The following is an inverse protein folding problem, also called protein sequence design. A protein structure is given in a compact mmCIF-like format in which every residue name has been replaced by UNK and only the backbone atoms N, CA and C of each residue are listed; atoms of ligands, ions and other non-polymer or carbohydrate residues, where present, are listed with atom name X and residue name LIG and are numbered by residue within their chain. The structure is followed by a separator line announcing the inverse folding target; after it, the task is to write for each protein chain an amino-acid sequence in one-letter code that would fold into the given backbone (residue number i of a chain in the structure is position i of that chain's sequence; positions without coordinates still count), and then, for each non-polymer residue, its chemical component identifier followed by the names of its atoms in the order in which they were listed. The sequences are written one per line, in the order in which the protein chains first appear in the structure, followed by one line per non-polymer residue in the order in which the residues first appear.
data_IF_168159751425
#
_entry.id   IF_168159751425
#
_cell.length_a   1.000
_cell.length_b   1.000
_cell.length_c   1.000
_cell.angle_alpha   90.00
_cell.angle_beta   90.00
_cell.angle_gamma   90.00
#
_symmetry.space_group_name_H-M   'P 1'
#
loop_
_entity.id
_entity.type
_entity.pdbx_description
1 polymer ?
#
# COMPACT_ATOMS: atom_id res chain seq x y z
N UNK A 1 -7.08 11.91 -2.59
CA UNK A 1 -7.97 11.57 -3.25
C UNK A 1 -8.03 10.32 -4.56
N UNK A 2 -9.77 9.63 -4.28
CA UNK A 2 -10.20 8.58 -5.35
C UNK A 2 -11.19 9.34 -6.64
N UNK A 3 -11.12 9.10 -7.63
CA UNK A 3 -11.51 9.52 -8.66
C UNK A 3 -12.63 8.41 -9.06
N UNK A 4 -14.27 9.05 -8.92
CA UNK A 4 -14.95 7.60 -9.09
C UNK A 4 -15.10 8.01 -10.67
N UNK A 5 -15.27 6.71 -11.45
CA UNK A 5 -15.62 6.18 -12.94
C UNK A 5 -16.70 6.01 -13.28
N UNK A 6 -18.13 6.14 -13.53
CA UNK A 6 -19.50 4.96 -13.76
C UNK A 6 -19.23 5.07 -15.28
N UNK A 7 -20.14 3.62 -15.30
CA UNK A 7 -20.33 3.18 -16.19
C UNK A 7 -21.87 4.08 -16.80
N UNK A 8 -21.65 4.56 -18.46
CA UNK A 8 -22.66 5.12 -19.42
C UNK A 8 -23.86 4.80 -19.12
N UNK A 9 -24.42 3.97 -18.96
CA UNK A 9 -25.72 2.83 -19.17
C UNK A 9 -25.42 1.81 -18.02
N UNK A 10 -26.58 1.52 -17.35
CA UNK A 10 -26.85 0.00 -17.01
C UNK A 10 -26.51 -1.08 -17.99
N UNK A 11 -26.16 -2.16 -17.71
CA UNK A 11 -25.42 -3.28 -18.34
C UNK A 11 -26.28 -4.40 -18.01
N UNK A 12 -27.04 -4.44 -19.17
CA UNK A 12 -27.83 -5.82 -19.49
C UNK A 12 -27.52 -7.39 -20.32
N UNK A 13 -26.23 -6.59 -21.05
CA UNK A 13 -25.77 -7.51 -22.02
C UNK A 13 -24.30 -7.32 -22.25
N UNK A 14 -23.67 -7.98 -23.03
CA UNK A 14 -22.02 -8.42 -23.08
C UNK A 14 -21.29 -7.03 -23.74
N UNK A 15 -21.90 -6.52 -24.83
CA UNK A 15 -22.26 -5.24 -25.94
C UNK A 15 -21.98 -4.11 -24.53
N UNK A 16 -22.75 -3.59 -23.68
CA UNK A 16 -22.50 -2.74 -22.70
C UNK A 16 -21.29 -2.91 -21.89
N UNK A 17 -21.20 -4.45 -21.40
CA UNK A 17 -20.23 -4.79 -20.29
C UNK A 17 -19.14 -4.06 -21.04
N UNK A 18 -18.76 -4.82 -22.62
CA UNK A 18 -17.93 -4.50 -23.31
C UNK A 18 -17.39 -2.78 -23.53
N UNK A 19 -18.32 -1.95 -23.78
CA UNK A 19 -18.45 -0.95 -23.85
C UNK A 19 -17.74 -0.43 -22.24
N UNK A 20 -17.84 -0.80 -21.68
CA UNK A 20 -17.81 -0.41 -19.99
C UNK A 20 -16.20 -0.47 -19.53
N UNK A 21 -16.03 -2.03 -19.88
CA UNK A 21 -14.25 -2.16 -19.58
C UNK A 21 -13.72 -1.38 -20.56
N UNK A 22 -13.97 -0.85 -21.66
CA UNK A 22 -13.24 -0.44 -22.50
C UNK A 22 -12.86 1.67 -22.40
N UNK A 23 -14.16 1.43 -21.01
CA UNK A 23 -14.04 3.04 -20.52
C UNK A 23 -13.01 3.29 -19.25
N UNK A 24 -13.68 2.19 -18.89
CA UNK A 24 -12.96 1.92 -17.41
C UNK A 24 -11.14 2.00 -17.90
N UNK A 25 -10.66 1.14 -18.47
CA UNK A 25 -9.24 0.86 -19.28
C UNK A 25 -8.75 2.02 -19.55
N UNK A 26 -9.24 2.69 -20.40
CA UNK A 26 -9.25 4.55 -20.76
C UNK A 26 -8.76 5.14 -19.89
N UNK A 27 -9.96 5.35 -18.65
CA UNK A 27 -10.10 6.23 -17.54
C UNK A 27 -8.47 5.61 -16.21
N UNK A 28 -8.03 4.70 -16.53
CA UNK A 28 -7.23 3.86 -15.68
C UNK A 28 -7.90 3.74 -14.29
N UNK A 29 -9.00 2.82 -14.55
CA UNK A 29 -9.43 2.42 -12.90
C UNK A 29 -8.61 1.09 -12.50
N UNK A 30 -8.47 1.14 -11.08
CA UNK A 30 -7.47 0.21 -10.51
C UNK A 30 -8.60 -0.90 -10.08
N UNK A 31 -9.95 -0.26 -9.51
CA UNK A 31 -10.88 -0.84 -8.56
C UNK A 31 -12.45 -0.99 -9.22
N UNK A 32 -12.99 -1.65 -9.29
CA UNK A 32 -14.21 -2.07 -9.89
C UNK A 32 -15.20 -2.51 -8.35
N UNK A 33 -16.76 -1.48 -8.60
CA UNK A 33 -17.48 -2.48 -7.65
C UNK A 33 -18.37 -2.55 -9.07
N UNK A 34 -19.44 -4.13 -9.23
CA UNK A 34 -20.28 -4.31 -9.76
C UNK A 34 -21.52 -4.37 -8.57
N UNK A 35 -22.43 -3.52 -9.26
CA UNK A 35 -23.74 -3.93 -8.38
C UNK A 35 -24.81 -4.61 -8.95
N UNK A 36 -25.39 -5.53 -8.49
CA UNK A 36 -26.45 -6.63 -9.13
C UNK A 36 -27.71 -6.12 -8.34
N UNK A 37 -28.46 -5.23 -9.05
CA UNK A 37 -29.75 -5.11 -8.56
C UNK A 37 -30.48 -6.10 -8.28
N UNK A 38 -30.80 -6.80 -9.45
CA UNK A 38 -32.02 -7.82 -9.96
C UNK A 38 -30.85 -9.22 -10.57
N UNK A 39 -31.77 -9.69 -10.94
CA UNK A 39 -31.26 -11.11 -11.97
C UNK A 39 -30.50 -11.02 -13.31
N UNK A 40 -29.19 -11.29 -13.06
CA UNK A 40 -28.58 -11.12 -14.69
C UNK A 40 -27.70 -12.68 -14.75
N UNK A 41 -27.19 -12.69 -15.94
CA UNK A 41 -26.69 -14.10 -16.25
C UNK A 41 -25.34 -14.11 -15.56
N UNK A 42 -24.66 -13.26 -15.15
CA UNK A 42 -23.07 -13.36 -14.69
C UNK A 42 -21.83 -12.65 -16.09
N UNK A 43 -22.45 -12.96 -16.96
CA UNK A 43 -21.39 -12.63 -18.49
C UNK A 43 -20.93 -11.14 -18.64
N UNK A 44 -21.95 -10.38 -18.43
CA UNK A 44 -22.45 -9.37 -18.93
C UNK A 44 -21.95 -8.54 -17.18
N UNK A 45 -21.76 -9.38 -16.21
CA UNK A 45 -21.46 -8.52 -14.83
C UNK A 45 -20.17 -8.74 -14.51
N UNK A 46 -18.82 -9.54 -15.53
CA UNK A 46 -17.85 -9.42 -15.05
C UNK A 46 -16.78 -8.40 -15.23
N UNK A 47 -16.29 -8.40 -14.39
CA UNK A 47 -14.87 -7.10 -14.79
C UNK A 47 -13.99 -8.83 -15.29
N UNK A 48 -13.32 -8.46 -16.66
CA UNK A 48 -12.54 -9.46 -16.92
C UNK A 48 -11.14 -8.60 -17.06
N UNK A 49 -10.92 -7.76 -16.61
CA UNK A 49 -9.93 -6.76 -16.36
C UNK A 49 -8.67 -7.75 -15.42
N UNK A 50 -7.56 -8.61 -15.67
CA UNK A 50 -6.80 -9.15 -14.18
C UNK A 50 -6.57 -7.89 -13.53
N UNK A 51 -6.31 -6.79 -13.55
CA UNK A 51 -5.43 -5.93 -12.98
C UNK A 51 -6.50 -4.66 -12.11
N UNK A 52 -7.80 -5.15 -12.09
CA UNK A 52 -8.48 -4.11 -11.03
C UNK A 52 -8.69 -5.56 -10.13
N UNK A 53 -9.34 -4.45 -9.05
CA UNK A 53 -9.53 -5.15 -7.55
C UNK A 53 -10.93 -5.06 -7.77
N UNK A 54 -11.58 -6.09 -7.62
CA UNK A 54 -12.78 -6.23 -7.94
C UNK A 54 -13.72 -6.67 -6.60
N UNK A 55 -15.22 -5.90 -6.39
CA UNK A 55 -16.38 -6.53 -5.51
C UNK A 55 -17.41 -6.48 -6.50
N UNK A 56 -18.25 -6.88 -6.25
CA UNK A 56 -19.56 -7.09 -6.60
C UNK A 56 -20.65 -7.27 -5.40
N UNK A 57 -21.55 -6.57 -5.29
CA UNK A 57 -22.48 -6.49 -4.49
C UNK A 57 -23.98 -6.83 -5.04
N UNK A 58 -24.21 -7.59 -4.17
CA UNK A 58 -25.09 -8.47 -4.65
C UNK A 58 -26.61 -7.86 -4.10
N UNK A 59 -27.73 -7.34 -4.53
CA UNK A 59 -28.97 -6.40 -3.73
C UNK A 59 -29.46 -7.64 -2.96
N UNK A 60 -29.75 -7.49 -1.88
CA UNK A 60 -30.97 -8.50 -1.17
C UNK A 60 -32.34 -7.82 -1.34
N UNK A 61 -32.69 -7.76 -2.55
CA UNK A 61 -34.45 -7.74 -2.43
C UNK A 61 -35.20 -9.30 -2.47
N UNK A 62 -36.26 -8.12 -1.88
CA UNK A 62 -37.80 -9.26 -2.02
C UNK A 62 -38.06 -10.16 -3.39
N UNK A 63 -37.81 -9.01 -4.85
CA UNK A 63 -38.37 -9.15 -5.84
C UNK A 63 -37.10 -9.79 -6.69
N UNK A 64 -36.41 -10.76 -7.26
CA UNK A 64 -35.97 -11.20 -8.27
C UNK A 64 -34.57 -11.04 -7.82
N UNK A 65 -33.82 -11.53 -6.44
CA UNK A 65 -32.63 -10.38 -5.65
C UNK A 65 -31.68 -11.00 -6.19
N UNK A 66 -30.66 -9.72 -6.35
CA UNK A 66 -29.36 -9.85 -7.22
C UNK A 66 -28.58 -10.41 -6.31
N UNK A 67 -28.31 -10.71 -5.37
CA UNK A 67 -27.99 -11.74 -3.92
C UNK A 67 -27.96 -12.83 -4.64
N UNK A 68 -28.73 -13.88 -5.38
CA UNK A 68 -28.65 -14.84 -5.45
C UNK A 68 -27.75 -15.59 -6.96
N UNK A 69 -27.76 -14.45 -7.68
CA UNK A 69 -26.75 -14.53 -8.59
C UNK A 69 -24.85 -14.21 -8.03
N UNK A 70 -25.12 -13.73 -6.93
CA UNK A 70 -23.83 -13.03 -6.35
C UNK A 70 -22.89 -14.08 -5.93
N UNK A 71 -23.36 -15.77 -5.77
CA UNK A 71 -22.66 -17.15 -6.03
C UNK A 71 -21.98 -17.23 -7.25
N UNK A 72 -23.08 -17.37 -8.30
CA UNK A 72 -22.87 -17.35 -9.11
C UNK A 72 -21.49 -16.48 -10.25
N UNK A 73 -21.75 -14.95 -9.96
CA UNK A 73 -20.82 -14.50 -10.51
C UNK A 73 -19.46 -14.20 -9.84
N UNK A 74 -19.66 -14.96 -8.85
CA UNK A 74 -18.20 -15.18 -8.08
C UNK A 74 -17.23 -15.91 -8.63
N UNK A 75 -18.22 -17.02 -7.99
CA UNK A 75 -17.35 -18.74 -9.05
C UNK A 75 -17.34 -18.70 -10.58
N UNK A 76 -17.94 -17.55 -11.18
CA UNK A 76 -17.26 -17.30 -12.65
C UNK A 76 -16.36 -16.69 -12.93
N UNK A 77 -16.16 -15.78 -11.81
CA UNK A 77 -14.56 -14.71 -11.73
C UNK A 77 -13.44 -15.60 -11.16
N UNK A 78 -13.74 -16.61 -10.18
CA UNK A 78 -12.95 -17.63 -9.60
C UNK A 78 -12.86 -18.35 -10.56
N UNK A 79 -13.31 -19.16 -11.44
CA UNK A 79 -13.13 -19.84 -12.46
C UNK A 79 -12.29 -19.60 -13.45
N UNK A 80 -11.82 -18.19 -13.83
CA UNK A 80 -11.35 -17.18 -14.97
C UNK A 80 -9.82 -16.92 -14.16
N UNK A 81 -9.27 -17.12 -13.05
CA UNK A 81 -8.61 -16.59 -11.95
C UNK A 81 -8.98 -15.28 -11.41
N UNK A 82 -10.12 -14.83 -11.74
CA UNK A 82 -9.83 -13.00 -11.45
C UNK A 82 -10.73 -13.26 -10.03
N UNK A 83 -9.95 -12.92 -8.77
CA UNK A 83 -11.18 -13.16 -7.71
C UNK A 83 -11.48 -11.77 -7.58
N UNK A 84 -12.68 -11.77 -6.91
CA UNK A 84 -13.80 -10.78 -6.56
C UNK A 84 -14.31 -11.34 -5.52
N UNK A 85 -14.61 -10.00 -4.46
CA UNK A 85 -15.23 -10.10 -2.83
C UNK A 85 -17.01 -9.37 -3.36
N UNK A 86 -17.56 -10.82 -2.31
CA UNK A 86 -18.42 -10.71 -2.61
C UNK A 86 -19.18 -9.96 -1.21
N UNK A 87 -20.03 -8.66 -1.65
CA UNK A 87 -20.66 -7.99 -0.88
C UNK A 87 -22.60 -7.70 -1.08
N UNK A 88 -23.28 -8.13 0.37
CA UNK A 88 -24.65 -8.40 0.30
C UNK A 88 -24.93 -7.88 1.56
N UNK A 89 -26.21 -7.22 1.98
CA UNK A 89 -27.28 -7.32 3.02
C UNK A 89 -27.26 -8.16 3.73
N UNK A 90 -27.26 -7.93 5.03
CA UNK A 90 -28.17 -9.21 6.42
C UNK A 90 -29.77 -9.11 6.19
N UNK A 91 -30.08 -8.08 5.82
CA UNK A 91 -31.56 -8.06 6.15
C UNK A 91 -32.29 -8.00 4.63
N UNK A 92 -33.00 -8.59 4.16
CA UNK A 92 -34.10 -8.60 2.88
C UNK A 92 -34.31 -7.09 3.07
N UNK A 93 -34.29 -6.13 1.67
CA UNK A 93 -34.99 -4.75 1.15
C UNK A 93 -36.21 -5.12 0.30
N UNK A 94 -37.02 -4.04 0.45
CA UNK A 94 -38.15 -3.97 -0.75
C UNK A 94 -37.04 -3.14 -1.94
N UNK A 95 -38.02 -3.79 -2.93
CA UNK A 95 -37.41 -3.54 -4.75
C UNK A 95 -37.43 -2.52 -4.72
N UNK A 96 -38.22 -1.53 -4.22
CA UNK A 96 -38.18 0.21 -4.11
C UNK A 96 -37.26 0.74 -3.05
N UNK A 97 -36.59 -0.18 -2.20
CA UNK A 97 -35.49 0.83 -1.11
C UNK A 97 -34.57 1.02 -1.76
N UNK A 98 -34.22 1.81 -2.05
CA UNK A 98 -32.67 2.86 -2.40
C UNK A 98 -31.99 3.19 -1.60
N UNK A 99 -32.05 3.10 -0.23
CA UNK A 99 -31.10 2.88 0.96
C UNK A 99 -29.97 1.76 0.99
N UNK A 100 -29.01 2.64 1.42
CA UNK A 100 -27.86 1.62 1.51
C UNK A 100 -27.91 0.78 2.87
N UNK A 101 -28.15 -0.44 3.27
CA UNK A 101 -27.83 -0.38 4.66
C UNK A 101 -26.49 -0.52 5.28
N UNK A 102 -27.03 -0.13 6.60
CA UNK A 102 -25.38 0.06 6.87
C UNK A 102 -24.17 -0.88 7.09
N UNK A 103 -24.66 -2.37 7.14
CA UNK A 103 -23.57 -3.08 6.92
C UNK A 103 -23.19 -3.49 5.75
N UNK A 104 -23.88 -3.09 4.57
CA UNK A 104 -23.41 -3.08 3.59
C UNK A 104 -22.55 -1.92 3.13
N UNK A 105 -23.18 -0.78 3.47
CA UNK A 105 -22.01 -0.04 3.58
C UNK A 105 -20.77 0.47 4.58
N UNK A 106 -20.68 -0.40 5.25
CA UNK A 106 -19.44 -0.80 6.55
C UNK A 106 -18.57 -1.73 5.56
N UNK A 107 -19.36 -2.97 4.99
CA UNK A 107 -18.48 -3.71 3.81
C UNK A 107 -17.89 -2.97 2.38
N UNK A 108 -18.48 -1.81 1.69
CA UNK A 108 -18.03 -1.73 1.24
C UNK A 108 -16.72 -0.54 1.18
N UNK A 109 -17.03 0.09 2.26
CA UNK A 109 -15.93 1.16 2.83
C UNK A 109 -14.70 0.43 3.38
N UNK A 110 -14.49 -1.03 4.11
CA UNK A 110 -13.81 -2.08 4.15
C UNK A 110 -13.10 -1.80 3.13
N UNK A 111 -14.07 -2.52 1.79
CA UNK A 111 -13.45 -2.99 0.86
C UNK A 111 -12.78 -2.07 -0.04
N UNK A 112 -13.32 -0.59 -0.02
CA UNK A 112 -12.78 0.55 -0.79
C UNK A 112 -11.38 0.74 0.07
N UNK A 113 -11.05 1.02 1.16
CA UNK A 113 -9.98 1.32 1.81
C UNK A 113 -8.95 0.00 1.72
N UNK A 114 -9.25 -0.91 1.71
CA UNK A 114 -8.03 -2.44 1.45
C UNK A 114 -7.78 -2.20 0.24
N UNK A 115 -8.90 -2.12 -1.11
CA UNK A 115 -7.93 -1.94 -2.44
C UNK A 115 -7.44 -0.86 -2.86
N UNK A 116 -7.86 0.66 -1.95
CA UNK A 116 -6.80 1.59 -2.36
C UNK A 116 -5.73 1.26 -1.93
N UNK A 117 -5.47 0.70 -0.70
CA UNK A 117 -3.89 0.55 -0.48
C UNK A 117 -3.45 -0.36 -1.41
N UNK A 118 -3.60 -2.00 -1.55
CA UNK A 118 -3.80 -2.34 -2.64
C UNK A 118 -3.43 -1.94 -4.08
N UNK A 119 -3.94 -1.27 -4.49
CA UNK A 119 -3.58 -0.79 -5.68
C UNK A 119 -2.82 0.21 -5.82
N UNK A 120 -2.83 1.17 -4.68
CA UNK A 120 -1.23 1.83 -4.19
C UNK A 120 -0.13 1.20 -4.32
N UNK A 121 0.28 -0.05 -3.80
CA UNK A 121 1.43 -0.85 -3.96
C UNK A 121 1.84 -0.94 -5.34
N UNK A 122 1.11 -1.06 -6.18
CA UNK A 122 1.64 -1.84 -7.96
C UNK A 122 2.37 -0.30 -8.13
N UNK A 123 3.50 -1.32 -8.72
CA UNK A 123 4.89 -0.30 -9.50
C UNK A 123 5.52 0.36 -8.50
N UNK A 124 5.50 0.25 -7.20
CA UNK A 124 6.06 0.60 -5.82
C UNK A 124 7.34 -0.19 -5.34
N UNK A 125 8.01 0.16 -4.51
CA UNK A 125 9.10 -0.65 -3.92
C UNK A 125 8.90 -0.36 -2.70
N UNK A 126 9.34 -1.57 -2.72
CA UNK A 126 10.29 -2.28 -0.98
C UNK A 126 11.43 -1.80 -0.86
N UNK A 127 11.84 -1.13 0.13
CA UNK A 127 13.46 -0.89 0.03
C UNK A 127 14.07 -1.38 1.15
N UNK A 128 14.69 -2.87 0.96
CA UNK A 128 15.50 -3.15 1.92
C UNK A 128 16.86 -2.81 1.82
N UNK A 129 17.39 -2.25 3.15
CA UNK A 129 18.96 -1.85 3.57
C UNK A 129 19.62 -3.13 4.26
N UNK A 130 20.47 -2.90 3.49
CA UNK A 130 21.58 -3.98 3.68
C UNK A 130 20.97 -5.38 3.57
N UNK A 131 21.78 -6.73 3.99
CA UNK A 131 21.09 -7.94 3.54
C UNK A 131 21.02 -9.28 4.65
N UNK A 132 20.23 -9.94 4.45
CA UNK A 132 19.70 -11.27 5.50
C UNK A 132 20.85 -11.55 6.43
N UNK A 133 21.06 -11.14 7.78
CA UNK A 133 22.29 -11.75 8.61
C UNK A 133 21.54 -12.97 8.93
N UNK A 134 22.65 -13.87 9.77
CA UNK A 134 22.53 -15.10 10.72
C UNK A 134 21.76 -15.90 10.18
N UNK A 135 21.46 -16.30 8.99
CA UNK A 135 21.10 -17.35 8.12
C UNK A 135 19.23 -17.63 8.61
N UNK A 136 18.72 -15.98 9.64
CA UNK A 136 17.33 -16.28 9.97
C UNK A 136 16.42 -16.48 8.40
N UNK A 137 15.52 -17.94 8.58
CA UNK A 137 14.96 -17.97 7.39
C UNK A 137 13.77 -17.14 7.03
N UNK A 138 13.32 -16.75 8.26
CA UNK A 138 12.03 -15.47 8.09
C UNK A 138 12.29 -14.40 7.62
N UNK A 139 13.48 -13.67 7.86
CA UNK A 139 14.03 -12.64 7.29
C UNK A 139 14.21 -12.92 5.37
N UNK A 140 14.60 -13.88 4.97
CA UNK A 140 14.39 -13.45 3.59
C UNK A 140 13.57 -13.03 2.93
N UNK A 141 13.26 -12.30 2.08
CA UNK A 141 12.39 -11.64 0.98
C UNK A 141 12.12 -12.44 0.22
N UNK A 142 11.42 -13.21 -0.38
CA UNK A 142 11.07 -13.57 -1.84
C UNK A 142 10.94 -12.71 -2.63
N UNK A 143 11.39 -11.94 -3.58
CA UNK A 143 11.38 -10.80 -4.65
C UNK A 143 10.21 -11.71 -5.30
N UNK A 144 9.95 -12.35 -5.67
CA UNK A 144 9.10 -12.92 -6.98
C UNK A 144 7.17 -13.12 -6.24
N UNK A 145 7.24 -13.19 -5.05
CA UNK A 145 6.12 -13.44 -4.24
C UNK A 145 6.02 -12.06 -4.08
N UNK A 146 6.76 -11.00 -3.38
CA UNK A 146 6.21 -9.50 -3.12
C UNK A 146 5.42 -8.98 -4.65
N UNK A 147 6.47 -8.97 -5.55
CA UNK A 147 6.23 -8.78 -7.28
C UNK A 147 4.94 -9.29 -7.69
N UNK A 148 5.01 -10.55 -7.78
CA UNK A 148 3.41 -11.48 -8.00
C UNK A 148 2.12 -11.17 -7.22
N UNK A 149 2.69 -10.94 -5.75
CA UNK A 149 1.56 -11.04 -5.12
C UNK A 149 1.13 -9.20 -4.98
N UNK A 150 2.33 -8.60 -4.38
CA UNK A 150 1.60 -6.91 -4.55
C UNK A 150 1.95 -6.07 -5.51
N UNK A 151 2.75 -6.60 -6.47
CA UNK A 151 2.83 -5.74 -7.93
C UNK A 151 3.72 -4.52 -7.12
N UNK A 152 5.01 -5.02 -6.18
CA UNK A 152 6.28 -4.23 -5.86
C UNK A 152 7.19 -4.54 -6.30
N UNK A 153 8.18 -4.23 -6.92
CA UNK A 153 9.72 -4.51 -6.39
C UNK A 153 10.85 -4.70 -5.45
N UNK A 154 11.12 -5.54 -5.22
CA UNK A 154 11.96 -5.39 -3.94
C UNK A 154 13.54 -5.15 -4.30
N UNK A 155 13.90 -3.44 -3.80
CA UNK A 155 15.13 -3.10 -4.39
C UNK A 155 16.16 -2.99 -2.97
N UNK A 156 17.33 -3.42 -2.72
CA UNK A 156 18.54 -3.02 -2.06
C UNK A 156 19.27 -2.29 -1.86
N UNK A 157 19.88 -1.71 -0.57
CA UNK A 157 21.00 -0.47 -0.81
C UNK A 157 21.41 -1.25 0.49
N UNK A 158 22.66 -1.20 0.19
CA UNK A 158 24.10 -1.50 1.29
C UNK A 158 23.79 -0.18 2.49
N UNK A 159 23.92 -0.94 3.61
CA UNK A 159 23.97 0.39 4.50
C UNK A 159 25.34 0.76 4.52
N UNK A 160 26.17 0.25 4.27
CA UNK A 160 27.39 1.46 3.92
C UNK A 160 27.00 2.95 3.18
N UNK A 161 25.81 2.67 1.97
CA UNK A 161 25.18 4.24 1.65
C UNK A 161 25.01 5.60 2.70
N UNK A 162 24.44 4.42 3.75
CA UNK A 162 23.51 5.58 4.84
C UNK A 162 24.68 6.24 5.38
N UNK A 163 25.38 5.43 5.60
CA UNK A 163 26.98 6.05 6.11
C UNK A 163 27.52 7.24 5.33
N UNK A 164 28.19 6.68 3.75
CA UNK A 164 28.52 7.19 3.10
C UNK A 164 27.68 8.79 2.84
N UNK A 165 26.49 9.10 2.94
CA UNK A 165 25.77 10.04 2.72
C UNK A 165 25.65 10.79 4.04
N UNK A 166 26.02 10.25 5.02
CA UNK A 166 26.22 11.18 6.48
C UNK A 166 27.51 11.56 6.48
N UNK A 167 28.80 11.05 5.85
CA UNK A 167 29.94 11.57 5.83
C UNK A 167 30.53 12.41 4.83
N UNK A 168 29.86 12.04 3.86
CA UNK A 168 30.05 13.40 2.50
C UNK A 168 28.64 14.58 2.88
N UNK A 169 27.89 14.43 3.86
CA UNK A 169 26.60 15.85 4.26
C UNK A 169 25.48 15.53 2.94
N UNK A 170 25.19 14.33 2.04
CA UNK A 170 24.06 14.27 1.22
C UNK A 170 22.73 14.00 1.74
N UNK A 171 22.79 15.18 2.15
CA UNK A 171 21.17 15.00 2.90
C UNK A 171 20.79 16.58 2.61
N UNK A 172 19.44 17.04 2.32
CA UNK A 172 18.69 18.67 2.55
C UNK A 172 18.75 18.79 4.15
N UNK A 173 20.05 19.62 4.43
CA UNK A 173 20.41 19.86 5.83
C UNK A 173 19.22 20.89 6.46
N UNK A 174 18.34 21.62 5.71
CA UNK A 174 17.02 22.30 5.99
C UNK A 174 15.80 21.24 6.34
N UNK A 175 15.73 20.54 6.04
CA UNK A 175 14.92 19.21 6.23
C UNK A 175 15.47 18.23 7.54
N UNK A 176 16.67 18.28 7.98
CA UNK A 176 16.98 17.84 8.61
C UNK A 176 16.52 18.53 10.37
N UNK A 177 17.34 20.06 9.98
CA UNK A 177 16.78 20.86 11.03
C UNK A 177 15.11 21.30 11.49
N UNK A 178 14.46 20.79 10.55
CA UNK A 178 13.18 20.90 10.72
C UNK A 178 12.53 19.38 11.51
N UNK A 179 13.37 18.19 10.63
CA UNK A 179 12.72 17.09 11.31
C UNK A 179 13.25 16.86 12.96
N UNK A 180 14.90 17.34 13.10
CA UNK A 180 14.97 17.41 14.40
C UNK A 180 14.38 18.15 15.40
N UNK A 181 13.96 19.31 14.87
CA UNK A 181 12.94 20.15 15.59
C UNK A 181 11.77 19.43 16.24
N UNK A 182 11.16 18.73 15.33
CA UNK A 182 10.27 18.38 15.33
C UNK A 182 10.07 16.88 16.08
N UNK A 183 11.10 15.93 16.24
CA UNK A 183 11.45 15.07 17.07
C UNK A 183 11.70 15.58 18.64
N UNK A 184 12.50 16.32 18.90
CA UNK A 184 12.35 16.83 20.08
C UNK A 184 11.27 17.40 20.73
N UNK A 185 10.29 17.72 20.26
CA UNK A 185 9.34 18.41 20.20
C UNK A 185 8.25 17.58 20.66
N UNK A 186 8.05 16.49 20.02
CA UNK A 186 6.89 15.81 19.76
C UNK A 186 7.45 14.22 19.96
N UNK A 187 8.59 13.33 20.16
CA UNK A 187 9.04 12.09 21.02
C UNK A 187 8.82 12.36 22.17
N UNK A 188 8.30 11.02 22.42
CA UNK A 188 8.71 10.92 24.26
C UNK A 188 9.85 10.33 24.58
N UNK A 189 10.93 10.78 25.23
CA UNK A 189 12.19 10.05 25.75
C UNK A 189 11.72 9.26 26.93
N UNK A 190 11.94 7.70 26.76
CA UNK A 190 11.41 6.51 27.25
C UNK A 190 12.89 7.30 28.51
N UNK A 191 12.79 5.92 29.51
CA UNK A 191 13.91 5.98 30.28
C UNK A 191 15.20 4.69 30.24
N UNK A 192 16.01 5.18 30.30
CA UNK A 192 17.00 3.84 29.76
C UNK A 192 16.63 2.91 31.17
N UNK A 193 16.56 1.58 30.74
CA UNK A 193 16.38 0.77 31.86
C UNK A 193 17.98 -0.41 31.71
N UNK A 194 18.85 0.11 31.59
CA UNK A 194 20.12 -0.82 31.26
C UNK A 194 20.90 -0.02 32.88
N UNK A 195 21.41 -0.63 33.39
CA UNK A 195 22.66 -0.34 34.44
C UNK A 195 23.32 0.54 34.34
N UNK A 196 23.54 1.43 35.78
CA UNK A 196 23.85 3.00 35.26
C UNK A 196 25.60 2.59 34.66
N UNK A 197 26.39 2.14 34.84
CA UNK A 197 27.30 1.86 33.98
C UNK A 197 27.25 1.41 32.80
N UNK A 198 26.22 1.07 31.78
CA UNK A 198 25.74 0.88 30.59
C UNK A 198 25.28 2.11 29.85
N UNK A 199 24.71 2.85 30.77
CA UNK A 199 23.96 4.31 30.26
C UNK A 199 25.10 5.18 29.36
N UNK A 200 24.52 5.64 28.71
CA UNK A 200 25.20 6.95 27.84
C UNK A 200 24.76 8.23 28.46
N UNK A 201 26.01 9.03 28.82
CA UNK A 201 25.70 10.07 28.72
C UNK A 201 24.73 10.78 28.26
N UNK A 202 24.02 11.91 28.70
CA UNK A 202 23.03 12.85 28.61
C UNK A 202 23.68 13.56 26.96
N UNK A 203 25.35 13.80 26.59
CA UNK A 203 25.82 14.14 25.63
C UNK A 203 25.88 13.26 24.40
N UNK A 204 26.00 11.90 24.93
CA UNK A 204 26.13 11.27 23.71
C UNK A 204 24.23 10.68 23.05
N UNK A 205 23.84 10.69 25.01
CA UNK A 205 22.10 10.20 24.06
C UNK A 205 21.61 11.48 23.00
N UNK A 206 22.05 12.74 23.23
CA UNK A 206 21.94 13.72 22.46
C UNK A 206 22.35 13.60 20.99
N UNK A 207 23.74 13.10 21.01
CA UNK A 207 24.60 12.64 19.52
C UNK A 207 23.53 11.78 18.64
N UNK A 208 23.61 10.40 19.85
CA UNK A 208 22.75 9.43 19.22
C UNK A 208 21.19 9.74 18.37
N UNK A 209 20.74 10.31 19.41
CA UNK A 209 19.33 10.92 18.60
C UNK A 209 18.88 11.94 17.23
N UNK A 210 20.57 12.80 17.38
CA UNK A 210 20.58 13.57 16.29
C UNK A 210 20.82 12.52 14.94
N UNK A 211 21.48 11.72 15.21
CA UNK A 211 22.10 10.64 14.47
C UNK A 211 21.36 10.24 13.48
N UNK A 212 20.55 9.39 14.49
CA UNK A 212 19.02 8.35 14.39
C UNK A 212 18.20 9.07 13.26
N UNK A 213 17.90 11.02 13.65
CA UNK A 213 16.76 11.65 12.96
C UNK A 213 17.79 12.14 11.44
N UNK A 214 19.41 12.01 11.37
CA UNK A 214 19.82 12.30 9.89
C UNK A 214 19.47 10.80 9.48
N UNK A 215 19.85 9.85 9.58
CA UNK A 215 19.42 8.49 9.32
C UNK A 215 17.99 8.40 8.32
N UNK A 216 17.04 8.50 9.63
CA UNK A 216 15.61 8.83 8.92
C UNK A 216 15.28 9.71 7.64
N UNK A 217 16.29 10.83 7.60
CA UNK A 217 15.66 12.01 6.37
C UNK A 217 16.64 11.27 4.95
N UNK A 218 17.55 10.82 5.06
CA UNK A 218 18.72 10.07 4.43
C UNK A 218 17.63 8.80 3.53
N UNK A 219 17.24 7.92 4.65
CA UNK A 219 16.34 6.55 4.22
C UNK A 219 15.03 7.58 3.22
N UNK A 220 14.25 8.44 3.86
CA UNK A 220 13.33 9.32 3.44
C UNK A 220 13.88 9.21 1.67
N UNK A 221 15.24 10.10 1.52
CA UNK A 221 15.61 10.30 0.49
C UNK A 221 15.92 9.40 -0.67
N UNK A 222 16.35 8.08 0.22
CA UNK A 222 16.48 6.63 -0.31
C UNK A 222 15.17 6.30 -1.07
N UNK A 223 14.32 6.66 -0.15
CA UNK A 223 12.79 6.18 -0.60
C UNK A 223 12.34 6.81 -1.87
N UNK A 224 12.39 8.37 -1.56
CA UNK A 224 11.56 9.55 -2.17
C UNK A 224 12.39 10.17 -3.52
N UNK A 225 13.74 10.28 -3.28
CA UNK A 225 14.75 10.74 -3.95
C UNK A 225 14.30 12.04 -3.20
N UNK A 226 14.73 13.40 -3.40
CA UNK A 226 15.27 14.61 -2.77
C UNK A 226 15.83 15.39 -3.73
N UNK A 227 14.81 16.13 -4.34
CA UNK A 227 15.11 17.26 -5.71
C UNK A 227 16.30 18.70 -5.16
N UNK A 228 16.48 18.82 -3.70
CA UNK A 228 16.84 19.62 -3.31
C UNK A 228 18.60 19.77 -2.64
N UNK A 229 18.86 18.52 -3.24
CA UNK A 229 20.07 17.92 -2.95
C UNK A 229 21.19 18.72 -4.30
N UNK A 230 22.19 18.97 -4.29
CA UNK A 230 23.06 19.88 -4.62
C UNK A 230 23.21 18.90 -5.84
N UNK A 231 23.43 19.80 -7.20
CA UNK A 231 23.52 19.23 -8.40
C UNK A 231 24.70 18.05 -8.49
N UNK A 232 25.81 18.19 -8.01
CA UNK A 232 26.48 17.05 -8.35
C UNK A 232 25.96 16.10 -7.24
N UNK A 233 25.04 15.81 -6.83
CA UNK A 233 24.49 14.51 -6.37
C UNK A 233 23.49 14.37 -7.01
N UNK A 234 23.05 14.47 -8.13
CA UNK A 234 22.05 14.21 -9.50
C UNK A 234 21.34 12.77 -9.02
N UNK A 235 22.55 11.64 -9.01
CA UNK A 235 21.87 10.23 -8.65
C UNK A 235 21.55 9.98 -7.44
N UNK A 236 22.19 10.16 -6.38
CA UNK A 236 21.44 10.80 -5.01
C UNK A 236 20.17 11.27 -4.71
N UNK A 237 19.70 12.43 -5.68
CA UNK A 237 18.90 12.55 -5.95
C UNK A 237 17.26 11.99 -6.18
N UNK A 238 17.72 11.16 -7.05
CA UNK A 238 16.87 10.19 -7.55
C UNK A 238 16.44 8.87 -6.49
N UNK A 239 15.35 8.85 -6.15
CA UNK A 239 14.41 7.75 -4.59
C UNK A 239 14.58 6.31 -5.50
N UNK A 240 14.12 5.10 -4.92
CA UNK A 240 13.45 4.05 -5.19
C UNK A 240 12.21 3.86 -5.22
N UNK A 241 11.57 4.99 -5.49
CA UNK A 241 9.84 4.89 -5.65
C UNK A 241 9.19 4.01 -4.27
N UNK A 242 9.79 3.95 -3.15
CA UNK A 242 9.52 3.24 -2.05
C UNK A 242 8.74 3.68 -1.07
N UNK A 243 7.46 2.61 -0.89
CA UNK A 243 6.60 2.62 -0.03
C UNK A 243 6.83 2.15 1.36
N UNK A 244 7.87 1.69 1.37
CA UNK A 244 8.32 1.04 2.94
C UNK A 244 9.65 0.94 2.91
N UNK A 245 10.25 0.91 3.83
CA UNK A 245 11.38 0.46 4.11
C UNK A 245 12.21 -0.44 5.62
N UNK A 246 13.63 -1.24 5.43
CA UNK A 246 13.40 -1.73 6.23
C UNK A 246 14.91 -2.21 6.36
N UNK A 247 15.60 -2.77 7.42
CA UNK A 247 16.79 -3.17 7.78
C UNK A 247 16.67 -4.65 7.58
N UNK A 248 17.90 -4.95 7.16
CA UNK A 248 18.15 -6.52 7.09
C UNK A 248 18.92 -7.49 7.52
N UNK A 249 19.75 -6.00 8.55
CA UNK A 249 20.99 -6.60 9.50
C UNK A 249 20.24 -6.41 10.60
N UNK A 250 20.72 -7.42 11.77
CA UNK A 250 20.43 -7.37 13.24
C UNK A 250 22.04 -6.95 13.75
N UNK A 251 22.90 -7.24 14.16
CA UNK A 251 23.86 -6.76 15.22
C UNK A 251 25.12 -6.26 14.65
N UNK A 252 25.47 -6.18 12.96
CA UNK A 252 26.14 -5.58 12.67
C UNK A 252 25.60 -3.64 12.73
N UNK A 253 24.79 -3.57 12.28
CA UNK A 253 24.35 -1.78 12.80
C UNK A 253 24.07 -1.91 13.97
N UNK A 254 23.35 -2.19 15.03
CA UNK A 254 23.07 -2.32 16.29
C UNK A 254 24.25 -2.63 17.18
N UNK A 255 24.91 -2.58 16.37
CA UNK A 255 26.54 -2.79 17.80
C UNK A 255 27.50 -1.79 17.27
N UNK A 256 27.30 -0.96 16.26
CA UNK A 256 28.16 0.04 16.13
C UNK A 256 27.60 1.15 15.56
N UNK A 257 26.41 1.21 15.54
CA UNK A 257 25.68 2.41 15.03
C UNK A 257 24.40 2.60 16.14
N UNK A 258 23.96 3.46 16.77
CA UNK A 258 22.70 3.67 17.76
C UNK A 258 21.22 3.19 16.83
#
# INVERSE_FOLDING_TARGET
PVKVVIADTTIGRVGESAACADKFRKEGVDITVTVTPCWCYGAETMDMDPQTIKAVWGFNGTERPGAVYLASVLATHAQKGLPAFGIYGHDVQEADDTSIPEDVKEKLLRFGRAAVAAASMRGKSYLQIGSVTMGIGGSIIDSDFIESYLGMRVESVDEVEIIRRMSEEIYDKAEFEKALKWAKETCKIGWDKNPEELQASPEEKEEQFEFVVKMAVIIKDLMNGNKNLDEKFSEEAIGHNALAAGFQGQRQWTDFYP
#
